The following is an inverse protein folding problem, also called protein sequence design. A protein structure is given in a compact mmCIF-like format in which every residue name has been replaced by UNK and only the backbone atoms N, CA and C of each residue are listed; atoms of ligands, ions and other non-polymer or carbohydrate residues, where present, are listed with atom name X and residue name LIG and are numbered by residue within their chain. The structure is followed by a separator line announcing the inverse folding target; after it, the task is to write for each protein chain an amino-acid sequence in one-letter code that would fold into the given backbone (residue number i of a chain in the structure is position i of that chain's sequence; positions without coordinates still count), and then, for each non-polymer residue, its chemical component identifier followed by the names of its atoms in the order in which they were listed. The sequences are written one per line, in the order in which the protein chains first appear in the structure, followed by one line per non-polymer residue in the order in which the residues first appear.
data_IF_002841112475
#
_entry.id   IF_002841112475
#
_cell.length_a   1.000
_cell.length_b   1.000
_cell.length_c   1.000
_cell.angle_alpha   90.00
_cell.angle_beta   90.00
_cell.angle_gamma   90.00
#
_symmetry.space_group_name_H-M   'P 1'
#
loop_
_entity.id
_entity.type
_entity.pdbx_description
1 polymer ?
#
# COMPACT_ATOMS: atom_id res chain seq x y z
N UNK A 1 24.59 -6.99 -9.77
CA UNK A 1 23.56 -6.48 -9.82
C UNK A 1 23.74 -5.23 -9.04
N UNK A 2 23.52 -4.18 -9.09
CA UNK A 2 23.50 -3.57 -8.29
C UNK A 2 22.60 -2.78 -7.16
N UNK A 3 22.90 -2.79 -5.94
CA UNK A 3 21.92 -2.20 -5.10
C UNK A 3 21.04 -1.27 -4.86
N UNK A 4 21.48 0.04 -5.98
CA UNK A 4 21.17 1.02 -6.27
C UNK A 4 19.58 1.00 -7.52
N UNK A 5 20.15 0.21 -8.18
CA UNK A 5 18.78 -0.59 -9.00
C UNK A 5 17.52 -0.70 -8.37
N UNK A 6 18.15 -1.79 -7.37
CA UNK A 6 17.08 -2.45 -6.70
C UNK A 6 16.39 -1.73 -5.45
N UNK A 7 17.06 -0.90 -5.38
CA UNK A 7 16.50 0.32 -4.02
C UNK A 7 15.16 1.24 -5.08
N UNK A 8 15.68 1.42 -6.37
CA UNK A 8 14.76 2.55 -7.39
C UNK A 8 13.60 1.92 -7.89
N UNK A 9 13.81 0.49 -8.19
CA UNK A 9 12.46 -0.41 -8.07
C UNK A 9 11.68 -0.71 -7.37
N UNK A 10 12.18 -0.90 -5.47
CA UNK A 10 11.23 -1.04 -5.00
C UNK A 10 10.32 -0.05 -4.46
N UNK A 11 10.88 1.69 -4.76
CA UNK A 11 10.51 2.52 -4.42
C UNK A 11 9.14 2.99 -5.94
N UNK A 12 9.33 2.48 -6.88
CA UNK A 12 8.61 2.51 -7.73
C UNK A 12 7.16 1.60 -7.34
N UNK A 13 7.82 0.16 -7.26
CA UNK A 13 6.36 -0.49 -7.05
C UNK A 13 5.76 -0.15 -5.66
N UNK A 14 6.05 0.35 -4.58
CA UNK A 14 5.61 1.00 -3.56
C UNK A 14 4.83 2.28 -3.72
N UNK A 15 5.17 2.92 -4.36
CA UNK A 15 4.32 4.34 -5.38
C UNK A 15 2.99 3.90 -5.96
N UNK A 16 3.52 2.69 -6.70
CA UNK A 16 2.63 2.12 -7.54
C UNK A 16 1.23 1.10 -6.75
N UNK A 17 1.50 0.26 -5.56
CA UNK A 17 0.54 0.17 -4.39
C UNK A 17 -0.25 0.90 -4.07
N UNK A 18 0.84 2.07 -3.61
CA UNK A 18 0.25 2.98 -3.04
C UNK A 18 -1.36 3.70 -3.63
N UNK A 19 -1.26 4.27 -5.04
CA UNK A 19 -2.06 4.58 -5.62
C UNK A 19 -2.98 3.59 -6.11
N UNK A 20 -2.83 1.92 -6.29
CA UNK A 20 -3.99 1.03 -6.15
C UNK A 20 -4.64 1.38 -4.85
N UNK A 21 -3.74 1.08 -3.77
CA UNK A 21 -4.64 1.24 -2.32
C UNK A 21 -5.51 2.39 -2.43
N UNK A 22 -4.88 3.78 -2.53
CA UNK A 22 -6.13 5.17 -2.46
C UNK A 22 -7.33 4.72 -3.60
N UNK A 23 -7.36 3.92 -4.50
CA UNK A 23 -7.99 4.21 -5.39
C UNK A 23 -9.61 3.13 -5.02
N UNK A 24 -9.06 2.07 -4.16
CA UNK A 24 -9.77 0.78 -3.28
C UNK A 24 -10.87 1.90 -2.13
N UNK A 25 -9.68 2.64 -1.62
CA UNK A 25 -9.89 3.29 -0.25
C UNK A 25 -11.44 4.71 -0.66
N UNK A 26 -10.94 4.87 -2.28
CA UNK A 26 -12.11 6.00 -2.34
C UNK A 26 -13.27 5.16 -2.67
N UNK A 27 -13.58 4.00 -3.18
CA UNK A 27 -14.31 3.16 -3.31
C UNK A 27 -15.14 2.74 -2.47
N UNK A 28 -14.48 2.18 -1.52
CA UNK A 28 -15.17 2.01 -0.02
C UNK A 28 -15.86 3.63 0.60
N UNK A 29 -15.59 4.76 0.46
CA UNK A 29 -15.62 5.82 1.37
C UNK A 29 -16.93 6.26 0.41
N UNK A 30 -16.98 5.63 -1.12
CA UNK A 30 -18.32 5.99 -1.69
C UNK A 30 -19.45 5.16 -1.50
N UNK A 31 -19.34 3.80 -1.29
CA UNK A 31 -20.51 3.12 -0.94
C UNK A 31 -20.75 3.93 0.25
N UNK A 32 -19.82 3.98 1.53
CA UNK A 32 -20.26 4.70 2.75
C UNK A 32 -20.60 5.95 2.83
N UNK A 33 -20.99 6.46 1.66
CA UNK A 33 -20.97 8.09 1.54
C UNK A 33 -22.98 8.63 1.39
N UNK A 34 -23.57 7.63 0.59
CA UNK A 34 -24.62 7.45 0.92
C UNK A 34 -25.75 6.43 1.45
N UNK A 35 -26.79 6.57 2.12
CA UNK A 35 -27.73 5.05 2.37
C UNK A 35 -28.15 4.89 1.51
N UNK A 36 -27.96 3.52 0.71
CA UNK A 36 -28.94 3.09 -0.35
C UNK A 36 -28.08 1.79 -0.94
N UNK A 37 -28.53 1.80 -2.00
CA UNK A 37 -27.83 0.73 -3.45
C UNK A 37 -27.00 1.99 -3.61
N UNK A 38 -25.70 0.71 -3.52
CA UNK A 38 -24.43 2.13 -3.60
C UNK A 38 -24.03 1.62 -5.12
N UNK A 39 -22.41 2.08 -5.39
CA UNK A 39 -21.96 1.35 -6.58
C UNK A 39 -22.20 -0.34 -7.08
N UNK A 40 -22.50 -0.66 -5.72
CA UNK A 40 -22.29 -2.01 -5.45
C UNK A 40 -23.85 -2.68 -5.54
N UNK A 41 -24.94 -2.37 -5.60
CA UNK A 41 -26.19 -2.75 -5.97
C UNK A 41 -27.00 -3.44 -4.84
N UNK A 42 -26.16 -3.26 -3.71
CA UNK A 42 -26.21 -3.69 -2.70
C UNK A 42 -25.78 -5.57 -2.26
N UNK A 43 -24.98 -5.53 -3.00
CA UNK A 43 -24.26 -7.22 -2.97
C UNK A 43 -23.02 -6.97 -2.31
N UNK A 44 -23.18 -7.68 -0.45
CA UNK A 44 -22.60 -7.56 0.65
C UNK A 44 -21.36 -8.44 0.37
N UNK A 45 -21.25 -9.24 -0.96
CA UNK A 45 -20.04 -10.01 -0.82
C UNK A 45 -19.46 -9.53 -1.60
N UNK A 46 -19.58 -8.84 -2.74
CA UNK A 46 -18.29 -8.01 -3.55
C UNK A 46 -17.84 -6.95 -2.37
N UNK A 47 -18.72 -6.31 -1.57
CA UNK A 47 -17.86 -5.14 -0.58
C UNK A 47 -17.01 -6.06 0.41
N UNK A 48 -17.22 -7.10 1.00
CA UNK A 48 -16.19 -7.71 1.75
C UNK A 48 -15.29 -7.94 0.93
N UNK A 49 -15.03 -8.50 -0.22
CA UNK A 49 -14.15 -8.51 -0.91
C UNK A 49 -12.89 -7.71 -1.62
N UNK A 50 -13.53 -6.55 -1.77
CA UNK A 50 -13.04 -5.46 -1.78
C UNK A 50 -12.05 -4.64 -0.85
N UNK A 51 -13.16 -5.02 -0.01
CA UNK A 51 -12.48 -4.28 2.14
C UNK A 51 -10.98 -5.28 1.88
N UNK A 52 -11.26 -6.79 2.13
CA UNK A 52 -10.29 -7.36 1.71
C UNK A 52 -9.13 -7.39 0.70
N UNK A 53 -9.26 -7.50 -0.20
CA UNK A 53 -8.50 -7.03 -1.26
C UNK A 53 -7.14 -5.63 -1.23
N UNK A 54 -8.11 -4.60 -0.48
CA UNK A 54 -7.74 -3.31 0.28
C UNK A 54 -6.66 -3.37 0.89
N UNK A 55 -7.06 -3.90 2.42
CA UNK A 55 -5.88 -4.50 3.57
C UNK A 55 -5.02 -4.91 3.12
N UNK A 56 -5.14 -5.81 2.15
CA UNK A 56 -4.15 -6.76 1.43
C UNK A 56 -2.94 -6.17 0.84
N UNK A 57 -3.50 -5.36 0.19
CA UNK A 57 -2.54 -4.42 -0.75
C UNK A 57 -1.80 -3.55 0.23
N UNK A 58 -2.18 -2.98 1.22
CA UNK A 58 -1.78 -2.11 1.68
C UNK A 58 -0.56 -2.40 2.53
N UNK A 59 -1.07 -3.92 3.53
CA UNK A 59 -0.27 -4.46 4.68
C UNK A 59 0.81 -5.14 3.57
N UNK A 60 0.75 -5.79 2.41
CA UNK A 60 1.74 -6.87 2.35
C UNK A 60 2.53 -5.84 1.17
N UNK A 61 1.51 -4.82 0.05
CA UNK A 61 2.94 -4.27 -1.21
C UNK A 61 2.75 -3.19 -0.79
N UNK A 62 2.56 -2.26 0.77
CA UNK A 62 2.79 -0.64 1.27
C UNK A 62 3.79 -1.07 2.24
N UNK A 63 3.31 -1.52 3.47
CA UNK A 63 3.75 -1.27 4.79
C UNK A 63 5.15 -2.08 4.64
N UNK A 64 5.46 -3.70 4.26
CA UNK A 64 6.14 -4.49 4.52
C UNK A 64 7.40 -3.93 3.38
N UNK A 65 7.02 -3.91 2.29
CA UNK A 65 8.26 -2.68 1.17
C UNK A 65 9.09 -1.38 1.77
N UNK A 66 8.26 -0.40 2.34
CA UNK A 66 8.27 0.57 2.79
C UNK A 66 9.32 0.36 4.45
N UNK A 67 9.04 -0.78 5.22
CA UNK A 67 10.16 -1.02 6.23
C UNK A 67 10.78 -1.68 6.24
N UNK A 68 11.11 -2.58 4.82
CA UNK A 68 12.43 -3.19 4.69
C UNK A 68 13.32 -2.15 4.15
N UNK A 69 12.97 -1.16 3.07
CA UNK A 69 13.65 -0.20 2.98
C UNK A 69 14.04 1.20 4.16
N UNK A 70 13.48 1.24 4.64
CA UNK A 70 13.67 1.68 6.02
C UNK A 70 14.61 1.24 7.29
N UNK A 71 14.77 -0.06 6.96
CA UNK A 71 15.38 -0.65 8.07
C UNK A 71 17.39 -0.69 7.64
N UNK A 72 17.32 0.04 6.22
CA UNK A 72 18.66 0.42 5.26
C UNK A 72 18.78 1.70 6.15
N UNK A 73 18.43 2.81 5.83
CA UNK A 73 18.55 3.82 6.32
C UNK A 73 18.74 4.28 7.29
N UNK A 74 18.41 3.60 8.55
CA UNK A 74 18.89 3.00 10.18
C UNK A 74 20.05 2.95 10.33
N UNK A 75 20.34 1.41 9.34
CA UNK A 75 21.90 1.18 9.28
C UNK A 75 22.48 1.96 8.98
N UNK A 76 22.40 2.44 8.18
CA UNK A 76 23.52 3.06 7.44
C UNK A 76 23.55 4.83 8.29
N UNK A 77 22.74 5.17 9.04
CA UNK A 77 22.61 6.61 9.39
C UNK A 77 23.84 6.11 11.00
N UNK A 78 23.26 4.69 11.51
CA UNK A 78 24.56 4.67 12.57
C UNK A 78 25.84 3.90 11.97
N UNK A 79 25.92 4.05 11.10
CA UNK A 79 27.16 3.79 10.05
C UNK A 79 27.91 5.06 9.66
N UNK A 80 27.05 6.32 9.99
CA UNK A 80 27.76 7.56 9.56
C UNK A 80 28.48 8.19 10.93
N UNK A 81 27.85 7.60 11.86
CA UNK A 81 28.03 8.48 13.71
C UNK A 81 28.69 7.88 14.23
N UNK A 82 29.27 6.71 13.62
CA UNK A 82 30.22 5.75 14.35
C UNK A 82 32.32 6.09 13.60
N UNK A 83 31.94 7.06 12.84
CA UNK A 83 33.15 6.94 11.96
C UNK A 83 33.55 8.27 11.37
#
# INVERSE_FOLDING_TARGET
TNAKDIAILYFVFGLFSALLGTGMSILIRLELSAPGVGILHGDNQLYNTIVTAHAFLIIFFFVMPVATSSKFTNWKWCRYRMD
#
